data_IF_342532211734
#
_entry.id   IF_342532211734
#
_cell.length_a   1.000
_cell.length_b   1.000
_cell.length_c   1.000
_cell.angle_alpha   90.00
_cell.angle_beta   90.00
_cell.angle_gamma   90.00
#
_symmetry.space_group_name_H-M   'P 1'
#
loop_
_entity.id
_entity.type
_entity.pdbx_description
1 polymer ?
#
# COMPACT_ATOMS: atom_id res chain seq x y z
N UNK A 1 -70.57 4.20 52.12
CA UNK A 1 -69.43 4.31 52.58
C UNK A 1 -68.17 3.77 52.20
N UNK A 2 -67.88 4.93 51.31
CA UNK A 2 -66.36 4.88 50.39
C UNK A 2 -64.71 4.84 51.02
N UNK A 3 -64.33 3.89 50.90
CA UNK A 3 -62.92 3.89 51.34
C UNK A 3 -61.56 4.23 50.05
N UNK A 4 -61.30 4.96 50.07
CA UNK A 4 -60.28 5.40 48.93
C UNK A 4 -58.50 5.37 49.91
N UNK A 5 -57.84 4.66 49.58
CA UNK A 5 -57.00 4.71 50.33
C UNK A 5 -55.72 6.09 49.84
N UNK A 6 -55.37 7.11 50.92
CA UNK A 6 -54.34 7.99 50.63
C UNK A 6 -53.29 7.40 51.10
N UNK A 7 -52.43 6.75 49.73
CA UNK A 7 -50.82 6.94 49.63
C UNK A 7 -50.25 7.43 48.33
N UNK A 8 -49.88 8.94 48.61
CA UNK A 8 -49.38 9.48 47.77
C UNK A 8 -47.81 9.27 46.70
N UNK A 9 -47.33 8.41 47.86
CA UNK A 9 -46.10 7.53 46.89
C UNK A 9 -46.05 6.17 46.48
N UNK A 10 -47.30 5.99 45.96
CA UNK A 10 -47.03 5.00 44.61
C UNK A 10 -47.69 5.40 43.42
N UNK A 11 -48.14 6.87 43.46
CA UNK A 11 -47.82 7.54 41.91
C UNK A 11 -46.68 7.65 41.68
N UNK A 12 -45.81 8.36 42.42
CA UNK A 12 -44.12 8.57 42.14
C UNK A 12 -43.52 7.33 41.45
N UNK A 13 -43.69 6.55 41.96
CA UNK A 13 -42.90 5.07 41.69
C UNK A 13 -43.09 4.60 40.00
N UNK A 14 -44.72 4.87 39.96
CA UNK A 14 -45.13 4.37 38.26
C UNK A 14 -44.70 5.21 37.40
N UNK A 15 -44.70 6.86 37.95
CA UNK A 15 -43.99 7.79 37.06
C UNK A 15 -42.46 7.71 36.40
N UNK A 16 -41.80 7.11 37.46
CA UNK A 16 -40.24 7.45 37.10
C UNK A 16 -40.00 6.02 36.04
N UNK A 17 -40.61 5.36 36.51
CA UNK A 17 -40.36 4.02 35.48
C UNK A 17 -40.98 4.27 34.34
N UNK A 18 -41.70 4.96 33.98
CA UNK A 18 -42.27 5.04 32.82
C UNK A 18 -41.43 5.93 31.79
N UNK A 19 -40.60 7.03 32.43
CA UNK A 19 -39.87 7.94 32.17
C UNK A 19 -38.80 7.23 31.65
N UNK A 20 -37.86 6.32 32.24
CA UNK A 20 -36.75 5.55 32.60
C UNK A 20 -37.01 4.57 31.41
N UNK A 21 -38.10 4.10 30.96
CA UNK A 21 -38.18 3.15 29.51
C UNK A 21 -38.17 4.09 28.44
N UNK A 22 -38.83 5.25 28.53
CA UNK A 22 -38.71 6.33 27.00
C UNK A 22 -37.38 6.88 26.82
N UNK A 23 -36.78 6.89 27.75
CA UNK A 23 -35.19 7.49 27.60
C UNK A 23 -34.76 6.10 27.17
N UNK A 24 -34.60 4.95 27.83
CA UNK A 24 -33.94 3.76 27.03
C UNK A 24 -34.07 3.50 25.90
N UNK A 25 -36.14 3.86 25.37
CA UNK A 25 -36.22 3.53 23.94
C UNK A 25 -35.40 4.57 22.72
N UNK A 26 -35.26 5.52 23.40
CA UNK A 26 -34.64 6.77 22.49
C UNK A 26 -33.03 6.47 22.73
N UNK A 27 -32.62 6.00 23.57
CA UNK A 27 -30.99 5.47 23.32
C UNK A 27 -30.82 4.39 22.87
N UNK A 28 -31.81 3.65 22.02
CA UNK A 28 -31.82 2.61 21.13
C UNK A 28 -31.62 2.90 19.83
N UNK A 29 -31.69 4.17 19.72
CA UNK A 29 -31.85 4.54 18.11
C UNK A 29 -30.62 5.47 17.98
N UNK A 30 -29.38 4.86 18.36
CA UNK A 30 -28.45 5.45 17.79
C UNK A 30 -28.61 4.76 16.08
N UNK A 31 -28.62 5.22 15.62
CA UNK A 31 -28.81 5.08 14.28
C UNK A 31 -27.04 4.82 13.70
N UNK A 32 -26.85 3.22 13.47
CA UNK A 32 -25.24 2.91 12.90
C UNK A 32 -25.59 3.14 12.00
N UNK A 33 -24.65 4.06 11.42
CA UNK A 33 -24.25 4.83 10.09
C UNK A 33 -23.11 3.96 10.15
N UNK A 34 -24.05 3.50 9.16
CA UNK A 34 -23.18 2.54 8.06
C UNK A 34 -21.97 2.67 7.15
N UNK A 35 -20.70 2.86 7.64
CA UNK A 35 -19.64 3.01 7.97
C UNK A 35 -19.28 2.99 5.45
N UNK A 36 -19.64 4.15 4.86
CA UNK A 36 -19.97 4.44 3.33
C UNK A 36 -18.25 4.66 3.32
N UNK A 37 -18.00 3.91 2.04
CA UNK A 37 -16.70 4.75 0.64
C UNK A 37 -17.57 5.64 0.45
N UNK A 38 -17.38 6.38 0.38
CA UNK A 38 -17.25 7.82 -0.67
C UNK A 38 -16.28 7.62 -1.85
N UNK A 39 -17.13 7.76 -2.98
CA UNK A 39 -16.04 7.65 -4.42
C UNK A 39 -16.57 9.01 -5.12
N UNK A 40 -15.48 9.68 -5.22
CA UNK A 40 -15.72 11.23 -5.93
C UNK A 40 -14.61 11.23 -6.90
N UNK A 41 -14.65 11.84 -7.84
CA UNK A 41 -13.61 11.98 -9.35
C UNK A 41 -13.55 13.59 -9.15
N UNK A 42 -12.23 14.56 -9.44
CA UNK A 42 -11.65 15.62 -9.48
C UNK A 42 -10.10 15.74 -10.10
N UNK A 43 -9.97 17.06 -9.59
CA UNK A 43 -7.98 17.10 -10.09
C UNK A 43 -7.68 16.88 -8.98
N UNK A 44 -6.29 16.55 -9.25
CA UNK A 44 -5.22 16.18 -8.09
C UNK A 44 -3.61 16.61 -8.33
N UNK A 45 -3.24 17.99 -7.98
CA UNK A 45 -2.43 18.17 -8.62
C UNK A 45 -1.93 18.22 -9.91
N UNK A 46 -2.84 19.05 -10.05
CA UNK A 46 -2.81 19.33 -12.09
C UNK A 46 -3.50 18.21 -12.92
N UNK A 47 -3.20 16.69 -12.32
CA UNK A 47 -4.19 15.71 -12.77
C UNK A 47 -5.77 15.57 -12.93
N UNK A 48 -6.36 15.86 -13.79
CA UNK A 48 -7.56 16.04 -13.99
C UNK A 48 -8.44 14.52 -13.63
N UNK A 49 -8.60 13.70 -13.76
CA UNK A 49 -9.57 12.65 -13.71
C UNK A 49 -9.25 11.50 -12.32
N UNK A 50 -8.95 12.65 -11.18
CA UNK A 50 -8.32 11.16 -10.27
C UNK A 50 -9.55 10.97 -9.11
N UNK A 51 -9.46 9.97 -8.61
CA UNK A 51 -10.07 9.46 -8.06
C UNK A 51 -9.79 9.62 -6.16
N UNK A 52 -11.23 9.76 -5.54
CA UNK A 52 -10.38 10.05 -4.06
C UNK A 52 -11.52 8.93 -3.51
N UNK A 53 -11.30 8.14 -2.70
CA UNK A 53 -11.81 7.19 -1.85
C UNK A 53 -11.93 7.62 -0.12
N UNK A 54 -13.05 7.78 0.48
CA UNK A 54 -13.19 8.39 1.81
C UNK A 54 -13.96 7.66 2.55
N UNK A 55 -13.76 7.13 3.66
CA UNK A 55 -14.72 6.18 4.43
C UNK A 55 -14.93 7.06 5.72
N UNK A 56 -14.76 8.44 5.87
CA UNK A 56 -15.06 9.37 7.36
C UNK A 56 -13.75 9.15 7.95
N UNK A 57 -12.71 8.64 7.74
CA UNK A 57 -11.45 8.42 8.90
C UNK A 57 -10.13 8.39 7.66
N UNK A 58 -9.89 8.46 6.62
CA UNK A 58 -8.74 8.47 5.74
C UNK A 58 -9.16 8.77 4.62
N UNK A 59 -8.30 9.01 3.29
CA UNK A 59 -8.68 9.54 2.08
C UNK A 59 -7.43 8.85 1.37
N UNK A 60 -8.06 8.10 0.01
CA UNK A 60 -6.99 7.59 -0.99
C UNK A 60 -7.57 7.96 -2.00
N UNK A 61 -5.72 8.41 -2.91
CA UNK A 61 -6.28 9.28 -3.89
C UNK A 61 -5.44 8.20 -5.34
N UNK A 62 -6.21 8.07 -5.95
CA UNK A 62 -5.57 7.26 -6.98
C UNK A 62 -5.75 8.56 -8.40
N UNK A 63 -4.70 7.71 -9.06
CA UNK A 63 -4.48 8.81 -10.40
C UNK A 63 -4.28 8.12 -11.68
N UNK A 64 -5.21 7.58 -12.06
CA UNK A 64 -5.30 6.65 -13.68
C UNK A 64 -4.25 7.79 -14.54
N UNK A 65 -4.25 8.40 -14.51
CA UNK A 65 -3.13 9.06 -15.72
C UNK A 65 -1.94 8.64 -15.79
N UNK A 66 -1.18 8.14 -14.71
CA UNK A 66 -0.41 7.80 -14.50
C UNK A 66 -0.24 6.23 -13.58
N UNK A 67 -1.15 5.74 -13.74
CA UNK A 67 -1.70 4.43 -13.21
C UNK A 67 -1.28 4.03 -11.52
N UNK A 68 -1.16 4.98 -10.71
CA UNK A 68 -0.55 4.84 -9.35
C UNK A 68 -1.58 5.25 -8.38
N UNK A 69 -1.55 4.83 -7.18
CA UNK A 69 -2.08 5.48 -5.92
C UNK A 69 -1.06 6.26 -5.41
N UNK A 70 -1.41 7.56 -5.38
CA UNK A 70 -0.56 8.60 -5.30
C UNK A 70 -0.69 9.11 -3.78
N UNK A 71 -2.17 8.94 -3.08
CA UNK A 71 -2.22 9.58 -1.39
C UNK A 71 -2.91 8.50 -0.58
N UNK A 72 -2.42 8.23 0.51
CA UNK A 72 -3.03 7.42 1.55
C UNK A 72 -2.89 8.36 2.74
N UNK A 73 -3.83 9.26 3.67
CA UNK A 73 -3.47 9.58 4.73
C UNK A 73 -5.13 9.72 5.23
N UNK A 74 -5.08 10.37 7.00
CA UNK A 74 -6.29 10.59 7.78
C UNK A 74 -6.30 12.07 7.17
N UNK A 75 -7.96 11.93 6.92
CA UNK A 75 -8.69 13.37 6.34
C UNK A 75 -8.35 15.00 6.81
N UNK A 76 -7.85 15.43 6.15
CA UNK A 76 -7.59 16.97 7.07
C UNK A 76 -5.82 16.54 7.54
N UNK A 77 -5.00 15.25 7.26
CA UNK A 77 -3.89 15.51 7.75
C UNK A 77 -2.95 14.88 6.44
N UNK A 78 -1.72 15.31 6.48
CA UNK A 78 -0.79 14.59 5.33
C UNK A 78 -0.93 13.47 5.30
N UNK A 79 -0.93 12.96 4.34
CA UNK A 79 -0.74 11.45 3.86
C UNK A 79 0.89 11.05 3.83
N UNK A 80 0.77 9.88 3.94
CA UNK A 80 2.27 8.94 4.01
C UNK A 80 3.39 8.62 3.11
N UNK A 81 2.55 8.95 1.72
CA UNK A 81 2.96 8.40 0.80
C UNK A 81 3.52 9.76 -0.29
N UNK A 82 5.02 9.23 -0.24
CA UNK A 82 5.55 10.67 -1.08
C UNK A 82 5.45 10.76 -2.42
N UNK A 83 5.92 11.87 -3.01
CA UNK A 83 5.02 12.24 -4.34
C UNK A 83 6.13 13.38 -4.79
N UNK A 84 6.55 12.86 -5.95
CA UNK A 84 7.59 14.15 -6.77
C UNK A 84 6.67 15.33 -6.86
N UNK A 85 6.70 16.37 -6.59
CA UNK A 85 5.66 17.30 -7.01
C UNK A 85 6.23 18.50 -7.97
N UNK A 86 7.54 17.81 -8.39
CA UNK A 86 8.06 19.31 -9.46
C UNK A 86 7.40 17.97 -10.63
N UNK A 87 6.37 17.04 -10.98
CA UNK A 87 6.13 16.09 -11.63
C UNK A 87 4.92 16.69 -11.82
N UNK A 88 3.78 17.17 -10.56
CA UNK A 88 2.34 17.42 -10.76
C UNK A 88 1.85 17.49 -12.34
N UNK A 89 0.75 16.91 -12.29
CA UNK A 89 0.13 17.04 -13.57
C UNK A 89 0.68 16.66 -15.16
N UNK A 90 1.64 16.21 -15.16
CA UNK A 90 2.85 15.73 -15.59
C UNK A 90 2.57 13.95 -15.92
N UNK A 91 2.64 13.38 -17.65
CA UNK A 91 2.45 11.81 -17.79
C UNK A 91 3.87 11.77 -18.60
N UNK A 92 3.60 10.49 -18.30
CA UNK A 92 5.17 9.86 -19.14
C UNK A 92 4.56 10.07 -20.33
N UNK A 93 5.49 9.93 -21.41
CA UNK A 93 5.35 9.60 -22.85
C UNK A 93 5.68 8.33 -23.18
N UNK A 94 4.97 7.20 -22.90
CA UNK A 94 5.48 6.06 -23.17
C UNK A 94 5.60 5.65 -25.27
N UNK A 95 5.34 6.66 -25.71
CA UNK A 95 5.54 6.26 -27.17
C UNK A 95 6.70 5.37 -27.81
N UNK A 96 6.35 4.44 -28.71
CA UNK A 96 7.27 4.07 -28.92
C UNK A 96 9.40 4.44 -29.14
N UNK A 97 9.13 5.68 -29.82
CA UNK A 97 10.45 6.46 -30.01
C UNK A 97 11.03 7.18 -28.71
N UNK A 98 10.05 7.26 -27.58
CA UNK A 98 10.48 7.70 -26.26
C UNK A 98 10.80 7.16 -25.58
N UNK A 99 10.11 5.63 -25.81
CA UNK A 99 10.94 4.66 -24.69
C UNK A 99 12.48 4.34 -24.99
N UNK A 100 13.49 5.13 -25.95
CA UNK A 100 14.36 5.14 -26.20
C UNK A 100 14.71 6.40 -25.13
N UNK A 101 13.92 6.76 -24.09
CA UNK A 101 14.29 8.30 -23.56
C UNK A 101 15.19 7.68 -22.33
N UNK A 102 16.33 8.52 -22.23
CA UNK A 102 17.26 8.25 -21.23
C UNK A 102 16.88 8.24 -19.77
N UNK A 103 15.60 8.73 -19.50
CA UNK A 103 15.45 9.20 -17.99
C UNK A 103 14.31 8.42 -17.50
N UNK A 104 14.32 7.51 -16.44
CA UNK A 104 13.07 7.43 -15.96
C UNK A 104 12.40 8.44 -14.90
N UNK A 105 11.25 8.62 -14.90
CA UNK A 105 10.16 9.77 -14.40
C UNK A 105 9.86 9.08 -13.22
N UNK A 106 10.42 9.38 -11.49
CA UNK A 106 9.76 9.13 -10.79
C UNK A 106 8.74 10.31 -9.88
N UNK A 107 7.29 9.74 -10.35
CA UNK A 107 6.27 10.02 -9.50
C UNK A 107 6.09 10.30 -7.95
N UNK A 108 6.49 9.26 -7.65
CA UNK A 108 6.00 8.82 -6.35
C UNK A 108 5.16 7.81 -6.15
N UNK A 109 4.29 7.61 -5.13
CA UNK A 109 3.28 7.22 -4.86
C UNK A 109 3.30 5.09 -4.81
N UNK A 110 2.36 4.30 -5.43
CA UNK A 110 2.06 3.16 -5.19
C UNK A 110 1.95 2.67 -6.70
N UNK A 111 3.00 2.03 -7.08
CA UNK A 111 2.61 1.02 -8.00
C UNK A 111 3.44 -0.29 -8.57
N UNK A 112 3.47 -0.71 -9.53
CA UNK A 112 3.99 -2.15 -9.61
C UNK A 112 4.59 -2.43 -10.95
N UNK A 113 5.58 -3.52 -10.64
CA UNK A 113 6.80 -3.77 -11.77
C UNK A 113 6.52 -5.60 -12.08
N UNK A 114 6.89 -5.64 -13.16
CA UNK A 114 7.21 -7.03 -13.46
C UNK A 114 8.74 -7.65 -12.81
N UNK A 115 8.74 -8.74 -12.04
CA UNK A 115 9.97 -9.35 -11.23
C UNK A 115 10.33 -10.24 -11.64
N UNK A 116 11.68 -11.13 -12.23
CA UNK A 116 12.64 -10.28 -11.69
C UNK A 116 13.03 -8.90 -12.36
N UNK A 117 13.64 -7.95 -11.42
CA UNK A 117 14.52 -7.01 -12.47
C UNK A 117 15.11 -7.59 -13.26
N UNK A 118 16.28 -8.66 -12.96
CA UNK A 118 17.18 -9.01 -14.13
C UNK A 118 16.96 -9.90 -15.24
N UNK A 119 15.41 -9.41 -15.49
CA UNK A 119 15.50 -10.24 -16.13
C UNK A 119 14.33 -9.10 -17.34
N UNK A 120 14.73 -7.80 -17.22
CA UNK A 120 14.46 -6.40 -17.84
C UNK A 120 15.37 -6.46 -19.43
N UNK A 121 16.06 -7.15 -19.15
CA UNK A 121 16.91 -6.42 -20.50
C UNK A 121 16.57 -7.52 -21.62
N UNK A 122 15.96 -8.94 -21.06
CA UNK A 122 16.11 -10.29 -22.07
C UNK A 122 14.62 -9.58 -22.58
N UNK A 123 13.60 -8.95 -21.89
CA UNK A 123 12.13 -8.65 -22.49
C UNK A 123 12.67 -8.07 -23.34
N UNK A 124 13.03 -6.32 -22.60
CA UNK A 124 12.72 -5.28 -23.51
C UNK A 124 13.99 -4.85 -24.27
N UNK A 125 14.95 -5.79 -24.38
CA UNK A 125 16.12 -5.51 -25.33
C UNK A 125 17.37 -4.26 -25.03
N UNK A 126 16.74 -3.33 -23.61
CA UNK A 126 17.08 -2.05 -23.11
C UNK A 126 18.56 -2.58 -22.30
N UNK A 127 19.37 -1.81 -22.51
CA UNK A 127 20.79 -1.80 -21.72
C UNK A 127 20.76 -1.30 -20.58
N UNK A 128 21.59 -1.85 -19.49
CA UNK A 128 21.01 -0.81 -17.96
C UNK A 128 19.76 -1.01 -17.07
N UNK A 129 19.75 -0.29 -15.90
CA UNK A 129 18.37 -0.71 -15.43
C UNK A 129 17.40 0.37 -15.93
N UNK A 130 16.35 -0.39 -16.04
CA UNK A 130 15.27 0.47 -17.17
C UNK A 130 13.68 0.15 -16.47
N UNK A 131 13.01 0.48 -15.94
CA UNK A 131 11.69 -0.22 -16.15
C UNK A 131 10.99 0.02 -17.08
N UNK A 132 10.21 -1.39 -17.62
CA UNK A 132 10.06 -1.32 -18.84
C UNK A 132 8.20 -0.45 -18.19
N UNK A 133 8.35 0.45 -19.14
CA UNK A 133 7.49 1.44 -19.42
C UNK A 133 6.12 1.34 -19.48
N UNK A 134 5.31 0.42 -19.95
CA UNK A 134 3.73 -0.12 -19.70
C UNK A 134 3.71 -0.63 -18.40
N UNK A 135 4.33 -0.61 -17.76
CA UNK A 135 3.93 -0.79 -15.57
C UNK A 135 4.43 0.66 -15.13
N UNK A 136 5.49 0.86 -15.66
CA UNK A 136 6.10 3.02 -14.68
C UNK A 136 5.61 3.72 -15.46
N UNK A 137 4.48 4.68 -14.65
CA UNK A 137 3.92 5.78 -15.06
C UNK A 137 2.90 5.73 -16.23
N UNK A 138 2.67 4.70 -17.12
CA UNK A 138 1.47 4.81 -17.97
C UNK A 138 0.69 5.00 -17.65
N UNK A 139 -0.77 5.85 -18.46
CA UNK A 139 -1.91 5.60 -18.12
C UNK A 139 -2.71 4.16 -17.92
N UNK A 140 -3.43 4.61 -17.26
CA UNK A 140 -4.50 3.18 -17.06
C UNK A 140 -6.13 3.42 -17.31
N UNK A 141 -6.84 2.48 -17.88
CA UNK A 141 -8.11 2.52 -17.75
C UNK A 141 -8.89 2.61 -16.64
N UNK A 142 -9.38 3.24 -15.90
CA UNK A 142 -10.21 3.41 -14.74
C UNK A 142 -12.08 3.17 -14.84
N UNK A 143 -12.31 2.04 -13.99
CA UNK A 143 -13.59 1.91 -13.69
C UNK A 143 -14.14 1.54 -12.13
N UNK A 144 -14.75 1.80 -12.18
CA UNK A 144 -15.94 1.39 -10.87
C UNK A 144 -16.15 -0.12 -10.72
N UNK A 145 -15.53 -0.84 -9.82
CA UNK A 145 -16.96 -1.99 -9.29
C UNK A 145 -17.31 -1.90 -8.05
N UNK A 146 -18.44 -1.24 -7.57
CA UNK A 146 -18.84 -1.06 -6.44
C UNK A 146 -18.11 0.28 -6.05
N UNK A 147 -17.92 0.32 -4.88
CA UNK A 147 -16.87 1.34 -4.33
C UNK A 147 -15.44 1.20 -4.58
N UNK A 148 -15.09 0.08 -5.29
CA UNK A 148 -13.39 -0.07 -5.84
C UNK A 148 -12.81 0.21 -6.66
N UNK A 149 -12.13 1.45 -6.87
CA UNK A 149 -11.08 1.52 -8.08
C UNK A 149 -10.65 0.61 -9.01
N UNK A 150 -10.75 0.30 -10.44
CA UNK A 150 -10.24 -0.90 -10.75
C UNK A 150 -8.96 -0.27 -11.91
N UNK A 151 -7.97 -0.03 -11.62
CA UNK A 151 -6.95 0.48 -12.59
C UNK A 151 -6.80 -1.06 -14.05
N UNK A 152 -6.67 -0.73 -15.15
CA UNK A 152 -6.19 -1.99 -16.38
C UNK A 152 -5.55 -1.09 -17.19
N UNK A 153 -4.43 -1.42 -16.75
CA UNK A 153 -2.77 -0.96 -17.60
C UNK A 153 -3.25 -1.66 -19.64
N UNK A 154 -2.58 -0.22 -20.46
CA UNK A 154 -2.45 -1.31 -21.81
C UNK A 154 -1.85 -2.51 -21.58
N UNK A 155 -1.98 -3.60 -22.67
CA UNK A 155 -0.83 -4.37 -22.46
C UNK A 155 0.61 -4.01 -23.33
N UNK A 156 1.25 -4.66 -22.06
CA UNK A 156 2.94 -4.53 -21.96
C UNK A 156 3.49 -4.70 -23.51
N UNK A 157 3.95 -4.00 -24.35
CA UNK A 157 4.42 -4.61 -25.48
C UNK A 157 5.50 -5.22 -25.51
N UNK A 158 6.27 -5.21 -24.35
CA UNK A 158 7.69 -6.52 -24.35
C UNK A 158 7.24 -7.70 -23.58
N UNK A 159 6.33 -7.74 -22.23
CA UNK A 159 6.01 -8.78 -21.80
C UNK A 159 4.77 -9.53 -22.22
N UNK A 160 3.74 -8.90 -23.34
CA UNK A 160 2.50 -9.34 -23.21
C UNK A 160 1.01 -9.20 -22.29
N UNK A 161 1.90 -8.60 -21.66
CA UNK A 161 1.20 -8.81 -20.31
C UNK A 161 -0.11 -7.62 -20.14
N UNK A 162 -0.86 -7.79 -19.16
CA UNK A 162 -1.79 -6.61 -18.72
C UNK A 162 -1.97 -7.00 -17.29
N UNK A 163 -1.23 -5.68 -16.69
CA UNK A 163 -1.86 -5.70 -14.96
C UNK A 163 -3.25 -4.97 -15.31
N UNK A 164 -3.70 -5.63 -13.84
CA UNK A 164 -4.98 -5.27 -13.34
C UNK A 164 -4.97 -5.03 -11.55
N UNK A 165 -4.97 -3.83 -11.21
CA UNK A 165 -5.33 -3.21 -9.88
C UNK A 165 -6.36 -2.97 -9.42
N UNK A 166 -6.78 -3.43 -8.63
CA UNK A 166 -8.12 -3.19 -7.57
C UNK A 166 -7.88 -2.26 -6.29
N UNK A 167 -8.13 -0.97 -5.94
CA UNK A 167 -7.59 -0.60 -4.92
C UNK A 167 -9.32 -0.77 -4.21
N UNK A 168 -9.43 -0.93 -2.87
CA UNK A 168 -10.42 -0.90 -2.39
C UNK A 168 -10.31 -0.14 -0.85
N UNK A 169 -10.78 0.55 -0.43
CA UNK A 169 -10.94 1.32 0.90
C UNK A 169 -12.06 0.17 1.63
N UNK A 170 -11.46 -0.01 2.79
CA UNK A 170 -12.29 -0.72 4.00
C UNK A 170 -13.29 0.72 4.30
N UNK A 171 -14.75 0.34 4.54
CA UNK A 171 -15.63 0.97 4.90
C UNK A 171 -15.95 1.83 6.60
N UNK A 172 -15.14 0.97 7.02
CA UNK A 172 -15.27 1.51 8.74
C UNK A 172 -13.80 1.47 9.15
N UNK A 173 -12.42 0.85 8.76
CA UNK A 173 -10.94 1.22 9.01
C UNK A 173 -10.54 2.06 8.39
N UNK A 174 -9.17 2.44 8.65
CA UNK A 174 -8.14 3.14 7.92
C UNK A 174 -7.17 1.91 7.30
N UNK A 175 -7.91 1.02 6.70
CA UNK A 175 -7.45 -0.21 5.73
C UNK A 175 -7.70 0.33 4.50
N UNK A 176 -6.17 0.14 3.61
CA UNK A 176 -6.20 -0.23 1.89
C UNK A 176 -5.93 -1.41 1.68
N UNK A 177 -6.97 -2.46 0.68
CA UNK A 177 -6.33 -3.32 0.13
C UNK A 177 -5.97 -2.90 -1.55
N UNK A 178 -5.12 -3.16 -1.91
CA UNK A 178 -4.54 -3.47 -3.44
C UNK A 178 -4.54 -5.05 -3.70
N UNK A 179 -4.98 -5.14 -4.67
CA UNK A 179 -5.02 -6.38 -5.35
C UNK A 179 -4.60 -6.32 -6.73
N UNK A 180 -3.28 -6.66 -6.88
CA UNK A 180 -2.74 -6.97 -8.79
C UNK A 180 -2.70 -8.02 -9.43
N UNK A 181 -2.98 -8.10 -10.43
CA UNK A 181 -3.31 -9.35 -11.07
C UNK A 181 -2.33 -9.12 -12.40
N UNK A 182 -1.74 -9.87 -12.82
CA UNK A 182 -0.91 -9.45 -14.26
C UNK A 182 -1.67 -11.65 -14.94
N UNK A 183 -2.17 -10.49 -16.47
CA UNK A 183 -2.48 -11.42 -17.40
C UNK A 183 -1.80 -11.55 -18.79
N UNK A 184 -1.22 -12.80 -18.88
CA UNK A 184 -0.54 -12.69 -20.07
C UNK A 184 -1.49 -13.04 -21.29
N UNK A 185 -1.29 -11.97 -21.97
CA UNK A 185 -2.57 -11.61 -23.00
C UNK A 185 -2.28 -12.58 -24.47
N UNK A 186 -0.96 -12.01 -24.72
CA UNK A 186 -0.38 -12.42 -25.88
C UNK A 186 1.38 -12.87 -25.75
N UNK A 187 2.21 -13.36 -26.83
CA UNK A 187 3.97 -13.74 -26.95
C UNK A 187 3.76 -15.22 -26.26
N UNK A 188 4.81 -15.48 -25.82
CA UNK A 188 5.88 -16.43 -25.50
C UNK A 188 5.32 -16.50 -24.05
N UNK A 189 5.34 -18.00 -23.41
CA UNK A 189 5.64 -18.24 -22.23
C UNK A 189 6.22 -17.36 -21.55
N UNK A 190 6.19 -16.61 -20.00
CA UNK A 190 7.10 -16.01 -19.27
C UNK A 190 6.86 -16.27 -17.89
N UNK A 191 8.38 -16.52 -17.19
CA UNK A 191 8.69 -16.47 -15.65
C UNK A 191 8.60 -15.33 -15.17
N UNK A 192 7.68 -14.78 -14.21
CA UNK A 192 7.53 -13.50 -13.56
C UNK A 192 6.67 -13.60 -12.62
N UNK A 193 6.66 -12.48 -11.29
CA UNK A 193 6.28 -12.37 -10.19
C UNK A 193 5.37 -10.76 -10.18
N UNK A 194 4.77 -10.38 -9.54
CA UNK A 194 4.05 -8.91 -9.14
C UNK A 194 5.30 -8.11 -8.12
N UNK A 195 5.72 -7.54 -8.38
CA UNK A 195 6.36 -6.25 -7.53
C UNK A 195 5.69 -5.41 -7.91
N UNK A 196 5.07 -5.06 -6.13
CA UNK A 196 4.48 -3.91 -5.47
C UNK A 196 5.70 -2.77 -5.18
N UNK A 197 5.67 -1.72 -5.36
CA UNK A 197 6.70 -0.46 -4.50
C UNK A 197 5.99 0.32 -3.97
N UNK A 198 5.84 0.78 -3.12
CA UNK A 198 4.99 1.91 -2.35
C UNK A 198 5.80 2.90 -1.98
N UNK A 199 6.51 4.30 -2.73
CA UNK A 199 7.22 5.11 -2.23
C UNK A 199 6.48 5.71 -1.30
N UNK A 200 6.96 6.04 -0.01
CA UNK A 200 7.01 6.84 1.71
C UNK A 200 7.38 7.96 1.69
N UNK A 201 7.26 8.95 2.32
CA UNK A 201 8.55 9.97 3.10
C UNK A 201 9.16 9.13 4.02
N UNK A 202 10.90 9.85 3.95
CA UNK A 202 11.30 9.75 4.95
C UNK A 202 10.27 9.50 6.62
N UNK A 203 11.19 8.21 6.81
CA UNK A 203 10.10 7.87 8.20
C UNK A 203 11.58 8.07 9.40
N UNK A 204 11.34 8.35 10.81
CA UNK A 204 12.03 7.99 11.91
C UNK A 204 12.54 6.23 12.16
N UNK A 205 11.67 6.01 11.52
CA UNK A 205 12.19 4.23 11.56
C UNK A 205 11.47 3.21 10.45
N UNK A 206 11.88 2.33 10.18
CA UNK A 206 11.89 1.56 8.87
C UNK A 206 11.90 0.12 10.02
N UNK A 207 10.99 -1.04 10.15
CA UNK A 207 10.82 -1.88 10.40
C UNK A 207 10.52 -3.35 9.65
N UNK A 208 11.00 -4.76 10.12
CA UNK A 208 10.10 -5.92 9.38
C UNK A 208 10.46 -7.05 10.84
N UNK A 209 9.18 -7.85 10.86
CA UNK A 209 9.50 -8.77 11.78
C UNK A 209 10.14 -10.57 11.29
N UNK A 210 11.06 -10.61 11.57
CA UNK A 210 12.03 -11.63 11.51
C UNK A 210 11.28 -12.51 12.01
N UNK A 211 10.90 -13.59 10.44
CA UNK A 211 10.60 -14.95 11.01
C UNK A 211 11.21 -15.55 11.80
N UNK A 212 11.17 -16.87 12.11
CA UNK A 212 12.03 -17.60 13.65
C UNK A 212 12.62 -18.61 12.49
N UNK A 213 12.48 -18.94 11.56
CA UNK A 213 13.76 -19.30 10.18
C UNK A 213 13.36 -18.71 9.00
N UNK A 214 14.72 -18.41 8.74
CA UNK A 214 14.59 -16.99 7.74
C UNK A 214 15.22 -18.18 6.22
N UNK A 215 14.89 -17.93 5.38
CA UNK A 215 15.92 -18.35 4.63
C UNK A 215 16.65 -18.07 4.08
N UNK A 216 17.45 -16.75 4.51
CA UNK A 216 18.87 -15.66 4.78
C UNK A 216 19.38 -15.83 6.14
N UNK A 217 20.60 -16.64 5.80
CA UNK A 217 21.84 -16.86 7.05
C UNK A 217 21.95 -15.71 8.08
N UNK A 218 21.46 -14.52 7.51
CA UNK A 218 21.52 -13.08 8.71
C UNK A 218 19.66 -12.33 8.62
N UNK A 219 19.35 -13.42 8.61
CA UNK A 219 17.58 -12.87 8.06
C UNK A 219 17.48 -11.85 7.55
N UNK A 220 18.25 -11.67 6.40
CA UNK A 220 18.17 -10.49 4.71
C UNK A 220 18.72 -10.83 4.06
N UNK A 221 18.81 -10.02 2.81
CA UNK A 221 20.29 -9.87 1.77
C UNK A 221 20.37 -8.81 1.58
N UNK A 222 21.78 -8.26 1.42
CA UNK A 222 21.82 -6.95 0.62
C UNK A 222 21.88 -6.92 -0.93
N UNK A 223 21.54 -5.86 -1.41
CA UNK A 223 21.60 -5.15 -2.87
C UNK A 223 22.42 -4.55 -3.40
N UNK A 224 23.52 -4.75 -3.22
CA UNK A 224 24.87 -3.75 -3.45
C UNK A 224 26.11 -4.45 -2.74
N UNK A 225 27.19 -3.90 -2.35
CA UNK A 225 28.32 -3.66 -2.03
C UNK A 225 28.45 -3.41 -0.27
N UNK A 226 27.48 -2.48 0.22
CA UNK A 226 27.90 -2.67 1.87
C UNK A 226 26.57 -3.09 2.45
N UNK A 227 26.17 -3.27 3.80
CA UNK A 227 25.39 -3.04 4.16
C UNK A 227 24.66 -1.88 5.02
N UNK A 228 23.68 -1.65 4.84
CA UNK A 228 23.10 -0.12 5.39
C UNK A 228 23.51 0.22 6.94
N UNK A 229 24.39 1.20 7.44
CA UNK A 229 25.27 1.61 9.07
C UNK A 229 23.94 1.40 9.85
N UNK A 230 23.28 2.01 9.27
CA UNK A 230 21.63 2.33 10.16
C UNK A 230 20.64 0.96 10.55
N UNK A 231 21.35 -0.12 9.53
CA UNK A 231 20.81 -1.64 9.87
C UNK A 231 21.00 -2.07 11.27
N UNK A 232 19.91 -2.51 12.41
CA UNK A 232 20.06 -3.03 13.49
C UNK A 232 18.77 -4.34 13.45
N UNK A 233 19.69 -5.38 14.22
CA UNK A 233 18.78 -6.53 14.25
C UNK A 233 18.91 -6.78 15.80
N UNK A 234 17.32 -7.28 16.02
CA UNK A 234 16.96 -7.95 17.55
C UNK A 234 16.57 -9.26 17.22
N UNK A 235 16.52 -10.04 18.29
CA UNK A 235 15.78 -11.30 17.95
C UNK A 235 14.73 -11.12 17.40
N UNK A 236 13.80 -10.41 17.01
CA UNK A 236 12.70 -10.16 16.39
C UNK A 236 12.33 -9.21 15.53
N UNK A 237 13.10 -8.16 15.34
CA UNK A 237 12.81 -7.05 14.58
C UNK A 237 14.38 -7.02 13.86
N UNK A 238 14.43 -6.55 12.43
CA UNK A 238 14.92 -5.94 12.18
C UNK A 238 14.81 -4.22 11.62
N UNK A 239 15.57 -3.33 11.63
CA UNK A 239 15.19 -1.76 11.84
C UNK A 239 15.85 -1.64 10.86
N UNK A 240 15.54 -0.22 10.21
CA UNK A 240 16.61 0.45 9.63
C UNK A 240 16.22 1.81 9.51
N UNK A 241 17.23 3.07 9.11
CA UNK A 241 16.72 4.06 8.99
C UNK A 241 17.57 4.84 7.56
N UNK A 242 16.96 5.34 6.78
CA UNK A 242 17.82 6.22 5.98
C UNK A 242 18.45 6.95 6.22
N UNK A 243 19.61 7.04 5.21
CA UNK A 243 20.58 7.81 5.27
C UNK A 243 20.82 8.65 4.01
N UNK A 244 21.02 10.33 4.21
CA UNK A 244 20.96 11.01 3.44
C UNK A 244 22.02 11.08 1.58
N UNK A 245 23.07 10.34 2.19
CA UNK A 245 23.98 10.21 1.20
C UNK A 245 24.25 9.15 0.19
N UNK A 246 23.80 8.01 1.23
CA UNK A 246 23.48 6.30 -0.06
C UNK A 246 22.32 5.59 -0.40
N UNK A 247 22.31 5.24 -1.61
CA UNK A 247 21.25 4.34 -1.57
C UNK A 247 21.29 3.16 -0.69
N UNK A 248 20.56 2.36 -0.36
CA UNK A 248 20.87 1.30 0.22
C UNK A 248 19.19 0.30 -0.21
N UNK A 249 19.38 -0.96 -0.56
CA UNK A 249 18.44 -1.83 -0.51
C UNK A 249 18.90 -3.31 0.26
N UNK A 250 17.46 -4.17 0.31
CA UNK A 250 17.84 -5.36 1.62
C UNK A 250 16.77 -5.88 1.04
N UNK A 251 16.73 -7.52 0.68
CA UNK A 251 15.86 -8.21 0.54
C UNK A 251 15.38 -9.62 1.99
N UNK A 252 14.35 -9.48 2.41
CA UNK A 252 13.95 -10.02 3.53
C UNK A 252 12.54 -10.92 2.89
N UNK A 253 12.20 -12.14 3.54
CA UNK A 253 11.45 -12.98 3.92
C UNK A 253 10.23 -12.86 5.05
N UNK A 254 9.97 -11.57 5.23
CA UNK A 254 8.94 -11.08 6.11
C UNK A 254 8.10 -11.15 6.01
N UNK A 255 6.33 -11.23 6.44
CA UNK A 255 5.17 -11.28 6.35
C UNK A 255 4.81 -9.97 5.95
N UNK A 256 5.78 -8.92 6.75
CA UNK A 256 4.80 -7.34 7.06
C UNK A 256 5.96 -6.88 7.40
N UNK A 257 5.70 -5.07 6.50
CA UNK A 257 7.06 -4.49 6.93
C UNK A 257 6.15 -3.24 7.18
N UNK A 258 6.88 -2.59 8.59
CA UNK A 258 6.23 -1.54 8.87
C UNK A 258 7.15 -0.10 8.85
N UNK A 259 6.46 0.79 8.32
CA UNK A 259 7.30 2.16 8.26
C UNK A 259 6.12 3.48 9.60
N UNK A 260 7.15 3.64 10.52
CA UNK A 260 6.86 4.44 11.36
C UNK A 260 7.28 6.03 11.37
N UNK A 261 6.86 6.79 10.97
CA UNK A 261 6.85 8.70 10.81
C UNK A 261 6.69 9.32 12.20
N UNK A 262 6.53 10.31 12.38
CA UNK A 262 6.40 11.48 13.43
C UNK A 262 5.14 11.36 14.06
N UNK A 263 3.97 11.05 13.22
CA UNK A 263 2.57 11.08 13.78
C UNK A 263 1.76 9.99 13.03
N UNK A 264 2.71 9.19 12.23
CA UNK A 264 1.61 8.11 12.06
C UNK A 264 2.70 7.34 11.48
N UNK A 265 2.07 5.91 12.17
CA UNK A 265 2.48 4.22 11.33
C UNK A 265 2.03 3.72 9.76
N UNK A 266 2.57 3.34 8.95
CA UNK A 266 1.80 2.35 8.11
C UNK A 266 1.97 0.92 8.18
N UNK A 267 1.64 0.20 8.08
CA UNK A 267 2.06 -1.52 8.12
C UNK A 267 1.61 -2.06 6.66
N UNK A 268 2.48 -2.90 6.06
CA UNK A 268 1.88 -2.84 4.42
C UNK A 268 2.43 -4.77 4.67
N UNK A 269 1.19 -5.65 4.77
CA UNK A 269 1.39 -6.84 5.05
C UNK A 269 1.21 -7.79 3.57
N UNK A 270 1.98 -8.52 3.06
CA UNK A 270 2.37 -9.58 2.13
C UNK A 270 2.64 -11.27 3.06
N UNK A 271 2.04 -11.72 2.94
CA UNK A 271 2.26 -13.42 3.65
C UNK A 271 2.66 -13.64 2.69
N UNK A 272 4.27 -14.31 2.75
CA UNK A 272 5.31 -15.17 1.96
C UNK A 272 4.38 -16.50 1.81
N UNK A 273 4.06 -17.05 0.48
CA UNK A 273 3.42 -18.13 -0.01
C UNK A 273 5.14 -19.30 0.41
N UNK A 274 4.50 -20.20 1.39
CA UNK A 274 5.36 -21.34 2.11
C UNK A 274 5.34 -22.40 0.46
N UNK A 275 6.91 -23.00 0.34
CA UNK A 275 7.20 -23.88 -0.43
C UNK A 275 7.22 -22.92 -2.17
N UNK A 276 6.68 -21.60 -2.26
CA UNK A 276 7.04 -20.79 -3.69
C UNK A 276 8.38 -20.08 -3.66
N UNK A 277 8.98 -20.27 -5.07
CA UNK A 277 10.28 -19.26 -5.54
C UNK A 277 9.86 -18.14 -5.52
N UNK A 278 11.01 -17.18 -5.14
CA UNK A 278 10.81 -15.90 -4.93
C UNK A 278 11.72 -15.12 -6.29
N UNK A 279 11.89 -14.23 -6.70
CA UNK A 279 12.36 -13.32 -7.09
C UNK A 279 13.92 -12.76 -6.18
N UNK A 280 14.57 -11.97 -7.11
CA UNK A 280 15.38 -11.34 -5.96
C UNK A 280 16.59 -11.94 -4.83
N UNK A 281 17.01 -12.92 -4.82
CA UNK A 281 17.35 -13.99 -4.38
C UNK A 281 16.19 -15.08 -3.44
N UNK A 282 15.24 -14.88 -3.23
CA UNK A 282 14.48 -15.55 -2.61
C UNK A 282 13.19 -14.36 -1.58
N UNK A 283 13.91 -12.77 -1.83
CA UNK A 283 12.93 -12.14 -1.30
C UNK A 283 11.56 -12.21 -1.75
N UNK A 284 10.73 -12.13 -0.25
CA UNK A 284 8.91 -11.73 -0.49
C UNK A 284 8.62 -9.94 -0.41
N UNK A 285 9.74 -9.50 0.35
CA UNK A 285 9.97 -8.06 0.85
C UNK A 285 11.14 -7.35 0.62
N UNK A 286 11.09 -6.19 0.72
CA UNK A 286 11.91 -5.33 -0.01
C UNK A 286 12.43 -3.87 0.64
N UNK A 287 13.37 -3.30 1.20
CA UNK A 287 13.50 -1.82 1.73
C UNK A 287 14.53 -1.25 0.67
N UNK A 288 13.73 0.07 0.36
CA UNK A 288 15.05 0.45 -0.88
C UNK A 288 14.69 1.58 0.42
N UNK A 289 15.91 2.48 0.29
CA UNK A 289 16.43 3.94 0.98
C UNK A 289 17.30 4.97 -0.19
N UNK A 290 16.31 5.71 -0.56
CA UNK A 290 16.84 6.26 -1.66
C UNK A 290 17.93 7.78 -0.75
N UNK A 291 18.95 8.30 -1.53
CA UNK A 291 19.52 9.36 -0.92
C UNK A 291 19.44 11.00 -1.44
N UNK A 292 19.53 11.80 -1.05
CA UNK A 292 19.02 13.05 -1.55
C UNK A 292 19.62 13.49 -2.83
N UNK A 293 18.99 14.57 -3.86
CA UNK A 293 17.90 15.18 -2.98
C UNK A 293 16.33 14.58 -3.12
N UNK A 294 16.12 13.55 -3.58
CA UNK A 294 15.13 12.84 -3.17
C UNK A 294 14.71 11.92 -2.25
N UNK A 295 13.93 12.72 -1.13
CA UNK A 295 13.98 12.03 0.05
C UNK A 295 12.90 10.81 0.82
N UNK A 296 12.88 9.38 0.14
CA UNK A 296 11.73 8.76 0.07
C UNK A 296 12.87 7.55 0.33
N UNK A 297 11.50 6.58 1.11
CA UNK A 297 12.09 5.01 0.80
C UNK A 297 10.86 4.19 0.04
N UNK A 298 11.33 3.14 0.06
CA UNK A 298 10.31 1.95 -0.86
C UNK A 298 10.68 0.95 0.01
N UNK A 299 9.00 0.63 0.65
CA UNK A 299 8.21 -0.80 1.07
C UNK A 299 7.76 -1.28 0.06
N UNK A 300 8.53 -2.55 -0.25
CA UNK A 300 8.48 -3.56 -1.65
C UNK A 300 7.73 -4.88 -0.97
N UNK A 301 7.22 -5.12 -1.95
CA UNK A 301 6.18 -6.64 -1.71
C UNK A 301 6.81 -7.24 -3.24
N UNK A 302 6.77 -9.03 -3.30
CA UNK A 302 7.00 -10.01 -4.28
C UNK A 302 5.98 -10.70 -4.23
N UNK A 303 6.02 -10.54 -5.16
CA UNK A 303 4.63 -12.05 -5.08
C UNK A 303 5.73 -13.11 -5.76
N UNK A 304 5.13 -14.52 -5.61
CA UNK A 304 6.45 -15.87 -5.91
C UNK A 304 6.35 -16.07 -7.81
N UNK A 305 7.24 -16.10 -8.15
CA UNK A 305 7.86 -16.73 -9.70
C UNK A 305 6.51 -17.60 -10.06
N UNK A 306 5.64 -17.35 -11.22
CA UNK A 306 5.01 -18.04 -12.03
C UNK A 306 5.34 -18.05 -13.53
N UNK A 307 5.00 -19.47 -14.19
CA UNK A 307 5.49 -19.26 -15.49
C UNK A 307 4.11 -19.36 -16.11
N UNK A 308 3.74 -18.14 -16.98
CA UNK A 308 2.28 -17.53 -17.50
C UNK A 308 2.46 -18.43 -18.91
N UNK A 309 1.32 -18.82 -19.32
CA UNK A 309 0.77 -18.83 -20.84
C UNK A 309 0.26 -17.80 -20.92
N UNK A 310 -0.56 -17.58 -22.39
CA UNK A 310 -1.32 -17.19 -22.82
C UNK A 310 -2.51 -17.19 -21.76
N UNK A 311 -3.56 -16.47 -21.51
CA UNK A 311 -4.73 -16.89 -20.50
C UNK A 311 -4.75 -16.48 -19.11
N UNK A 312 -2.95 -17.40 -18.89
CA UNK A 312 -2.51 -17.44 -17.70
C UNK A 312 -3.04 -16.09 -16.93
N UNK A 313 -3.00 -16.08 -15.46
CA UNK A 313 -3.21 -14.97 -14.82
C UNK A 313 -2.04 -15.29 -13.07
N UNK A 314 -1.59 -14.76 -12.88
CA UNK A 314 -0.90 -14.29 -11.09
C UNK A 314 -1.62 -13.29 -10.48
N UNK A 315 -1.76 -13.43 -9.63
CA UNK A 315 -2.80 -12.50 -8.54
C UNK A 315 -1.75 -11.86 -7.08
N UNK A 316 -1.16 -10.44 -6.40
CA UNK A 316 -0.88 -10.26 -5.35
C UNK A 316 -1.49 -9.66 -4.32
N UNK A 317 -1.67 -9.61 -3.36
CA UNK A 317 -2.22 -8.76 -2.69
C UNK A 317 -1.64 -8.01 -1.64
N UNK A 318 -1.80 -7.34 -0.95
CA UNK A 318 -1.47 -6.11 0.01
C UNK A 318 -2.61 -5.41 0.96
N UNK A 319 -2.20 -5.06 2.28
CA UNK A 319 -2.74 -4.81 3.11
C UNK A 319 -2.17 -3.95 3.51
N UNK A 320 -2.42 -2.53 3.40
CA UNK A 320 -2.15 -1.22 4.23
C UNK A 320 -2.60 -0.84 5.31
N UNK A 321 -2.60 -0.76 6.62
CA UNK A 321 -3.14 -0.44 7.81
C UNK A 321 -2.22 0.92 8.05
N UNK A 322 -2.93 2.18 8.40
CA UNK A 322 -2.33 3.42 8.70
C UNK A 322 -3.37 3.14 9.95
N UNK A 323 -2.24 3.90 11.02
CA UNK A 323 -2.94 4.49 12.67
C UNK A 323 -1.88 5.17 13.01
N UNK A 324 -2.47 6.27 14.06
CA UNK A 324 -1.52 7.01 14.67
C UNK A 324 -0.21 6.63 15.76
N UNK A 325 0.71 7.03 15.66
CA UNK A 325 1.54 6.51 16.58
C UNK A 325 1.28 6.55 17.66
N UNK A 326 1.45 5.92 18.31
CA UNK A 326 1.04 6.02 19.56
C UNK A 326 2.32 5.71 20.89
N UNK A 327 3.46 5.27 20.50
CA UNK A 327 4.83 5.23 20.94
C UNK A 327 5.79 6.15 21.14
N UNK A 328 6.59 6.57 22.15
CA UNK A 328 7.75 7.58 22.49
C UNK A 328 8.38 7.30 21.27
N UNK A 329 9.23 6.14 21.21
CA UNK A 329 10.19 5.78 20.21
C UNK A 329 9.55 5.00 18.89
N UNK A 330 10.28 4.90 17.77
CA UNK A 330 9.66 4.26 16.74
C UNK A 330 9.92 2.46 17.02
N UNK A 331 10.85 2.20 17.52
CA UNK A 331 11.16 0.88 18.28
C UNK A 331 10.23 0.10 18.96
N UNK A 332 9.70 1.11 20.01
CA UNK A 332 8.52 0.82 21.35
C UNK A 332 7.06 0.73 20.13
N UNK A 333 7.01 1.43 19.13
CA UNK A 333 5.84 1.52 18.24
C UNK A 333 6.05 0.02 17.63
N UNK A 334 6.86 -0.27 16.94
CA UNK A 334 7.10 -1.58 16.29
C UNK A 334 7.07 -2.38 16.82
N UNK A 335 7.42 -2.82 18.25
CA UNK A 335 7.35 -3.82 18.99
C UNK A 335 6.01 -3.83 19.33
N UNK A 336 4.73 -2.75 19.90
CA UNK A 336 3.69 -3.44 19.65
C UNK A 336 3.27 -3.75 18.57
N UNK A 337 3.17 -3.43 17.48
CA UNK A 337 2.51 -3.87 16.01
C UNK A 337 2.77 -4.82 15.84
N UNK A 338 4.26 -5.05 15.55
CA UNK A 338 4.54 -6.30 15.22
C UNK A 338 5.11 -7.47 15.84
N UNK A 339 4.02 -7.58 16.79
CA UNK A 339 4.24 -9.01 17.99
C UNK A 339 3.91 -10.39 17.76
#
# INVERSE_FOLDING_TARGET
MSWAPKHPLLRARLAARHACFILGLLLAYATTVSARVLVTRGSYHGWADAFSLRNGRVEVVIVPAIGRVMQFGFIGEEGVLWENRMLDGQVADIRLPVWAAKDWVNFGGDKTWPSPEAAWSGFTGRKGWRPPPGFDGASALASLDGTTVVLTSQIDPFYGVQARRRIHLHPGRPELTITTEYELKEGQPAQLGIWVITQLKTPEGLFARRPKKSVFPNGYVVFGREVPPTLSLTNRLLALTRTPTNAYKIGLDADALLWVGAKHTLLIESPRESGASYPDQGSNTEIYTSPDPLPYIELETLGPLRTLKVGGRIVHRNVYLLDHRRKPTPAEEAAAILR
#
